data_IF_535586442642
#
_entry.id   IF_535586442642
#
_cell.length_a   1.000
_cell.length_b   1.000
_cell.length_c   1.000
_cell.angle_alpha   90.00
_cell.angle_beta   90.00
_cell.angle_gamma   90.00
#
_symmetry.space_group_name_H-M   'P 1'
#
loop_
_entity.id
_entity.type
_entity.pdbx_description
1 polymer ?
#
# COMPACT_ATOMS: atom_id res chain seq x y z
N UNK A 1 24.75 21.73 -9.50
CA UNK A 1 24.91 20.45 -10.17
C UNK A 1 23.24 19.36 -9.81
N UNK A 2 22.47 19.92 -10.96
CA UNK A 2 21.50 19.05 -10.95
C UNK A 2 21.57 17.42 -10.54
N UNK A 3 20.91 16.72 -9.38
CA UNK A 3 20.84 15.46 -9.56
C UNK A 3 20.22 15.05 -10.66
N UNK A 4 20.45 14.12 -11.91
CA UNK A 4 19.44 13.92 -12.84
C UNK A 4 18.71 12.81 -12.16
N UNK A 5 17.42 12.57 -12.27
CA UNK A 5 17.03 11.84 -11.52
C UNK A 5 16.08 10.99 -12.70
N UNK A 6 17.24 10.06 -12.71
CA UNK A 6 16.92 8.41 -13.35
C UNK A 6 16.40 7.76 -13.02
N UNK A 7 14.65 7.58 -13.71
CA UNK A 7 14.06 6.51 -13.24
C UNK A 7 14.06 5.07 -13.88
N UNK A 8 14.09 3.78 -13.31
CA UNK A 8 13.91 2.48 -14.35
C UNK A 8 12.70 2.47 -13.76
N UNK A 9 11.62 2.36 -14.75
CA UNK A 9 10.13 1.95 -14.52
C UNK A 9 10.15 -0.20 -14.04
N UNK A 10 10.48 -0.49 -14.80
CA UNK A 10 10.48 -1.98 -14.18
C UNK A 10 10.18 -2.30 -12.70
N UNK A 11 11.83 -1.99 -12.29
CA UNK A 11 12.12 -2.24 -11.17
C UNK A 11 10.97 -1.71 -10.07
N UNK A 12 10.23 -0.49 -10.59
CA UNK A 12 9.30 0.19 -9.64
C UNK A 12 7.94 -0.41 -9.81
N UNK A 13 7.15 -0.74 -10.70
CA UNK A 13 6.14 -1.58 -11.19
C UNK A 13 6.72 -2.75 -10.40
N UNK A 14 7.61 -3.49 -10.28
CA UNK A 14 7.61 -5.02 -9.88
C UNK A 14 7.45 -4.67 -8.45
N UNK A 15 8.06 -4.12 -7.77
CA UNK A 15 7.96 -3.40 -6.20
C UNK A 15 6.66 -3.35 -5.82
N UNK A 16 5.97 -2.74 -6.64
CA UNK A 16 4.49 -2.02 -6.68
C UNK A 16 3.36 -3.32 -6.71
N UNK A 17 3.77 -4.11 -7.48
CA UNK A 17 2.70 -5.50 -8.01
C UNK A 17 3.34 -5.88 -6.49
N UNK A 18 4.45 -6.40 -6.31
CA UNK A 18 4.60 -7.23 -5.13
C UNK A 18 3.93 -6.95 -3.46
N UNK A 19 4.21 -5.36 -3.88
CA UNK A 19 3.37 -4.70 -2.39
C UNK A 19 2.04 -4.56 -2.52
N UNK A 20 1.20 -4.61 -3.32
CA UNK A 20 0.03 -4.79 -3.64
C UNK A 20 -0.54 -6.49 -3.49
N UNK A 21 -0.21 -7.12 -4.12
CA UNK A 21 -0.26 -8.37 -3.76
C UNK A 21 -0.03 -8.91 -2.11
N UNK A 22 1.42 -8.52 -1.48
CA UNK A 22 1.29 -8.96 0.08
C UNK A 22 0.61 -8.44 0.64
N UNK A 23 -0.05 -6.96 0.28
CA UNK A 23 -0.80 -6.50 1.07
C UNK A 23 -2.08 -7.15 1.21
N UNK A 24 -2.42 -7.31 0.07
CA UNK A 24 -3.75 -7.95 -0.53
C UNK A 24 -3.95 -9.51 -0.02
N UNK A 25 -2.90 -10.25 0.29
CA UNK A 25 -2.94 -11.75 1.15
C UNK A 25 -2.73 -11.39 2.31
N UNK A 26 -2.83 -10.21 2.83
CA UNK A 26 -2.75 -9.87 4.28
C UNK A 26 -4.14 -10.21 4.63
N UNK A 27 -4.45 -11.27 6.05
CA UNK A 27 -5.91 -11.75 6.70
C UNK A 27 -5.80 -10.46 7.89
N UNK A 28 -6.29 -9.39 7.67
CA UNK A 28 -6.90 -8.55 8.34
C UNK A 28 -8.08 -8.89 9.58
N UNK A 29 -8.60 -9.98 8.66
CA UNK A 29 -10.31 -10.23 8.76
C UNK A 29 -10.25 -11.17 9.64
N UNK A 30 -11.17 -11.50 11.35
CA UNK A 30 -11.67 -12.97 11.81
C UNK A 30 -10.76 -12.82 13.40
N UNK A 31 -9.62 -12.01 13.37
CA UNK A 31 -8.80 -11.54 14.70
C UNK A 31 -10.27 -10.84 15.94
N UNK A 32 -11.08 -10.52 15.44
CA UNK A 32 -12.23 -10.34 16.24
C UNK A 32 -13.48 -11.02 16.20
N UNK A 33 -13.04 -12.27 16.44
CA UNK A 33 -14.05 -13.15 16.52
C UNK A 33 -14.08 -13.28 18.11
N UNK A 34 -15.24 -13.16 18.78
CA UNK A 34 -15.05 -12.75 20.22
C UNK A 34 -15.23 -14.54 20.62
N UNK A 35 -14.26 -15.02 21.41
CA UNK A 35 -14.28 -16.48 22.44
C UNK A 35 -15.72 -16.22 22.72
N UNK A 36 -16.55 -17.14 22.16
CA UNK A 36 -18.03 -17.28 22.93
C UNK A 36 -17.59 -18.47 24.07
N UNK A 37 -18.68 -18.19 25.56
CA UNK A 37 -18.73 -18.68 26.22
C UNK A 37 -19.18 -17.80 27.25
N UNK A 38 -19.76 -17.94 28.55
CA UNK A 38 -20.58 -17.94 29.40
C UNK A 38 -19.40 -16.97 30.10
N UNK A 39 -18.63 -17.25 30.06
CA UNK A 39 -17.29 -16.59 30.72
C UNK A 39 -17.05 -14.95 30.97
N UNK A 40 -17.79 -14.36 32.01
CA UNK A 40 -17.86 -13.06 32.80
C UNK A 40 -16.31 -12.87 33.16
N UNK A 41 -14.58 -13.27 32.98
CA UNK A 41 -13.41 -13.14 33.02
C UNK A 41 -13.22 -11.73 32.56
N UNK A 42 -12.83 -10.72 33.38
CA UNK A 42 -12.36 -9.94 33.02
C UNK A 42 -11.12 -9.90 31.52
N UNK A 43 -10.35 -11.29 31.66
CA UNK A 43 -9.24 -11.30 30.62
C UNK A 43 -9.77 -11.58 29.21
N UNK A 44 -11.22 -12.06 29.13
CA UNK A 44 -11.88 -12.64 28.06
C UNK A 44 -12.61 -11.40 27.24
N UNK A 45 -12.69 -10.44 28.24
CA UNK A 45 -12.83 -9.08 27.40
C UNK A 45 -12.03 -8.33 27.09
N UNK A 46 -11.00 -8.70 27.88
CA UNK A 46 -9.28 -7.74 27.56
C UNK A 46 -8.96 -8.27 26.08
N UNK A 47 -8.87 -9.99 26.20
CA UNK A 47 -8.84 -10.51 24.53
C UNK A 47 -9.34 -9.93 24.04
N UNK A 48 -10.51 -10.00 23.47
CA UNK A 48 -11.86 -9.61 22.81
C UNK A 48 -11.38 -8.03 22.14
N UNK A 49 -11.40 -7.24 23.60
CA UNK A 49 -10.78 -6.13 22.97
C UNK A 49 -9.73 -5.70 22.07
N UNK A 50 -8.23 -6.19 22.84
CA UNK A 50 -7.22 -6.37 21.66
C UNK A 50 -7.10 -6.79 20.44
N UNK A 51 -7.94 -8.08 20.28
CA UNK A 51 -8.43 -8.47 18.81
C UNK A 51 -8.81 -7.65 17.98
N UNK A 52 -9.92 -6.98 18.08
CA UNK A 52 -11.06 -6.03 17.52
C UNK A 52 -9.93 -4.54 16.68
N UNK A 53 -9.17 -4.15 18.46
CA UNK A 53 -8.27 -2.88 18.40
C UNK A 53 -6.73 -3.32 17.00
N UNK A 54 -6.56 -5.09 16.94
CA UNK A 54 -5.42 -5.71 16.01
C UNK A 54 -6.12 -5.47 14.80
N UNK A 55 -7.64 -6.03 14.80
CA UNK A 55 -8.39 -5.90 13.14
C UNK A 55 -8.31 -5.10 12.76
N UNK A 56 -8.55 -3.81 13.33
CA UNK A 56 -8.64 -2.51 12.99
C UNK A 56 -7.02 -1.77 12.40
N UNK A 57 -6.21 -2.09 13.22
CA UNK A 57 -4.81 -1.46 12.82
C UNK A 57 -4.85 -2.18 11.39
N UNK A 58 -4.13 -3.64 11.69
CA UNK A 58 -4.44 -4.21 10.48
C UNK A 58 -4.79 -3.75 9.07
N UNK A 59 -6.33 -3.43 9.04
CA UNK A 59 -7.45 -3.10 8.59
C UNK A 59 -6.54 -2.09 7.59
N UNK A 60 -6.79 -0.77 8.50
CA UNK A 60 -6.08 0.67 8.55
C UNK A 60 -4.82 0.57 7.72
N UNK A 61 -4.04 -0.26 8.02
CA UNK A 61 -2.50 -0.65 7.68
C UNK A 61 -2.49 -0.88 5.96
N UNK A 62 -3.76 -2.17 5.82
CA UNK A 62 -3.69 -2.38 4.58
C UNK A 62 -4.28 -1.15 3.76
N UNK A 63 -5.58 -0.40 4.05
CA UNK A 63 -5.67 0.45 3.20
C UNK A 63 -4.31 1.66 2.61
N UNK A 64 -3.35 2.04 3.81
CA UNK A 64 -2.35 2.98 3.38
C UNK A 64 -1.88 2.50 2.81
N UNK A 65 -1.32 1.22 2.23
CA UNK A 65 -0.51 0.15 1.76
C UNK A 65 -0.63 0.39 0.55
N UNK A 66 -2.38 0.00 -0.07
CA UNK A 66 -2.96 0.24 -1.33
C UNK A 66 -3.14 1.53 -1.80
N UNK A 67 -3.05 2.70 -0.70
CA UNK A 67 -3.15 4.18 -1.28
C UNK A 67 -1.67 4.58 -1.88
N UNK A 68 -0.43 3.97 -0.99
CA UNK A 68 0.68 4.31 -1.32
C UNK A 68 1.11 3.56 -2.83
N UNK A 69 0.74 2.13 -2.56
CA UNK A 69 0.88 1.96 -3.62
C UNK A 69 0.12 2.36 -5.37
N UNK A 70 -1.05 2.72 -5.12
CA UNK A 70 -1.41 3.41 -6.44
C UNK A 70 -0.93 4.75 -6.56
N UNK A 71 -0.90 5.70 -5.47
CA UNK A 71 -0.07 6.72 -5.75
C UNK A 71 1.36 6.69 -6.16
N UNK A 72 2.15 5.89 -5.65
CA UNK A 72 3.50 5.86 -6.75
C UNK A 72 3.43 5.28 -7.77
N UNK A 73 2.11 4.33 -7.96
CA UNK A 73 1.94 4.07 -9.21
C UNK A 73 2.17 5.07 -9.95
N UNK A 74 0.89 6.06 -9.87
CA UNK A 74 0.76 7.19 -10.58
C UNK A 74 1.69 8.49 -11.27
N UNK A 75 2.65 8.54 -9.75
CA UNK A 75 3.52 9.40 -10.02
C UNK A 75 4.64 8.97 -11.17
N UNK A 76 5.15 7.80 -10.92
CA UNK A 76 5.49 7.15 -12.32
C UNK A 76 5.05 7.36 -13.50
N UNK A 77 3.80 6.84 -13.31
CA UNK A 77 2.84 7.45 -14.75
C UNK A 77 3.08 8.65 -15.24
N UNK A 78 2.67 9.65 -14.40
CA UNK A 78 2.80 11.20 -14.85
C UNK A 78 3.93 11.59 -15.30
N UNK A 79 5.37 10.73 -14.52
CA UNK A 79 6.62 11.38 -14.86
C UNK A 79 7.19 10.73 -16.11
N UNK A 80 6.86 9.77 -16.39
CA UNK A 80 7.16 8.77 -17.80
C UNK A 80 6.09 9.51 -19.08
N UNK A 81 5.29 10.51 -18.71
CA UNK A 81 4.05 11.06 -19.61
C UNK A 81 4.88 12.71 -20.07
N UNK A 82 5.72 12.99 -18.81
CA UNK A 82 6.49 14.40 -18.82
C UNK A 82 7.85 13.74 -19.84
N UNK A 83 8.57 12.87 -18.97
CA UNK A 83 9.92 12.79 -20.08
C UNK A 83 9.35 12.51 -21.53
N UNK A 84 8.03 11.70 -22.01
CA UNK A 84 7.56 11.45 -23.35
C UNK A 84 7.72 12.80 -24.03
N UNK A 85 6.42 14.05 -23.27
CA UNK A 85 6.21 15.27 -24.11
C UNK A 85 7.47 15.80 -23.82
N UNK A 86 8.33 16.11 -23.16
CA UNK A 86 9.75 16.73 -23.52
C UNK A 86 10.57 16.52 -24.73
N UNK A 87 10.94 14.87 -24.48
CA UNK A 87 11.28 14.48 -26.00
C UNK A 87 11.03 14.43 -27.12
N UNK A 88 9.94 14.54 -27.10
CA UNK A 88 9.20 14.63 -28.45
C UNK A 88 9.03 16.47 -28.71
N UNK A 89 9.11 17.09 -27.72
CA UNK A 89 8.74 18.68 -28.02
C UNK A 89 10.64 19.39 -28.59
N UNK A 90 11.61 17.85 -27.81
CA UNK A 90 13.36 18.95 -28.56
C UNK A 90 12.91 18.18 -29.98
N UNK A 91 12.83 16.82 -30.14
CA UNK A 91 12.56 16.23 -31.64
C UNK A 91 11.86 17.27 -32.65
N UNK A 92 10.91 18.20 -31.86
CA UNK A 92 10.47 18.43 -32.94
C UNK A 92 10.61 20.65 -33.26
N UNK A 93 11.96 20.30 -32.36
CA UNK A 93 12.50 21.89 -32.20
C UNK A 93 13.79 21.65 -32.65
N UNK A 94 13.83 20.69 -33.92
CA UNK A 94 15.04 20.45 -34.40
C UNK A 94 14.69 20.79 -36.25
#
# INVERSE_FOLDING_TARGET
>A
MSKEIKLQQEPVIQALTNLKTATESMDATGLGKEIEGNNTLDMVTKINEINHQLEDILTTYQTILLNHEQETAKAVDNFMQTEQMIASSMELSK
#
